data_IF_261001013773
#
_entry.id   IF_261001013773
#
_cell.length_a   1.000
_cell.length_b   1.000
_cell.length_c   1.000
_cell.angle_alpha   90.00
_cell.angle_beta   90.00
_cell.angle_gamma   90.00
#
_symmetry.space_group_name_H-M   'P 1'
#
loop_
_entity.id
_entity.type
_entity.pdbx_description
1 polymer ?
#
# COMPACT_ATOMS: atom_id res chain seq x y z
N UNK A 1 -29.71 20.15 34.05
CA UNK A 1 -28.63 19.92 33.77
C UNK A 1 -28.82 18.34 32.95
N UNK A 2 -28.38 19.19 31.57
CA UNK A 2 -28.67 17.93 30.10
C UNK A 2 -26.65 17.91 30.23
N UNK A 3 -26.37 16.48 30.53
CA UNK A 3 -25.34 15.59 30.03
C UNK A 3 -25.12 15.71 29.37
N UNK A 4 -24.71 16.33 28.12
CA UNK A 4 -24.12 16.11 26.64
C UNK A 4 -23.16 14.95 26.74
N UNK A 5 -23.88 13.44 26.55
CA UNK A 5 -23.62 12.64 25.78
C UNK A 5 -22.69 12.97 24.33
N UNK A 6 -21.75 13.41 24.63
CA UNK A 6 -20.55 13.25 23.10
C UNK A 6 -20.75 12.07 22.63
N UNK A 7 -21.77 11.75 21.77
CA UNK A 7 -21.72 10.88 21.05
C UNK A 7 -20.16 10.88 19.99
N UNK A 8 -19.57 10.43 20.45
CA UNK A 8 -17.95 10.09 19.55
C UNK A 8 -18.37 9.04 18.94
N UNK A 9 -18.98 9.90 17.63
CA UNK A 9 -18.83 9.26 15.82
C UNK A 9 -16.93 8.51 15.79
N UNK A 10 -16.20 8.24 16.62
CA UNK A 10 -15.27 7.74 16.10
C UNK A 10 -15.75 6.41 15.28
N UNK A 11 -15.59 6.42 14.12
CA UNK A 11 -15.81 5.15 13.14
C UNK A 11 -15.04 4.22 13.57
N UNK A 12 -15.92 3.35 13.94
CA UNK A 12 -15.43 1.83 14.70
C UNK A 12 -14.41 1.19 14.25
N UNK A 13 -12.81 1.61 14.30
CA UNK A 13 -11.66 1.01 13.74
C UNK A 13 -11.48 -0.25 14.94
N UNK A 14 -11.54 -0.98 14.30
CA UNK A 14 -11.34 -2.53 14.14
C UNK A 14 -10.15 -3.39 13.72
N UNK A 15 -8.81 -3.11 14.11
CA UNK A 15 -7.83 -3.29 14.23
C UNK A 15 -7.56 -5.10 13.77
N UNK A 16 -8.18 -5.84 14.96
CA UNK A 16 -8.44 -7.02 14.46
C UNK A 16 -8.84 -7.26 13.27
N UNK A 17 -9.97 -7.44 13.19
CA UNK A 17 -10.97 -7.22 11.41
C UNK A 17 -10.35 -6.48 10.38
N UNK A 18 -9.29 -5.33 10.70
CA UNK A 18 -8.87 -5.18 9.35
C UNK A 18 -7.62 -6.27 8.62
N UNK A 19 -6.74 -6.67 10.00
CA UNK A 19 -5.90 -8.04 9.76
C UNK A 19 -6.00 -8.71 9.69
N UNK A 20 -7.63 -9.69 9.49
CA UNK A 20 -8.18 -10.50 9.18
C UNK A 20 -8.66 -10.31 7.63
N UNK A 21 -9.49 -9.54 7.42
CA UNK A 21 -9.41 -9.07 5.90
C UNK A 21 -8.42 -9.01 4.90
N UNK A 22 -7.19 -8.42 5.95
CA UNK A 22 -6.25 -8.16 5.05
C UNK A 22 -5.05 -9.47 4.85
N UNK A 23 -5.50 -10.24 5.61
CA UNK A 23 -4.57 -11.90 5.29
C UNK A 23 -5.36 -12.67 4.38
N UNK A 24 -6.69 -12.50 4.80
CA UNK A 24 -7.83 -12.97 3.23
C UNK A 24 -6.84 -12.53 1.78
N UNK A 25 -6.89 -11.43 1.97
CA UNK A 25 -6.79 -10.37 0.39
C UNK A 25 -5.62 -11.11 0.07
N UNK A 26 -4.43 -11.22 0.96
CA UNK A 26 -3.35 -11.26 0.12
C UNK A 26 -3.07 -13.13 0.32
N UNK A 27 -4.08 -13.84 0.21
CA UNK A 27 -3.76 -15.17 0.70
C UNK A 27 -4.98 -15.11 -1.03
N UNK A 28 -5.40 -14.32 -1.44
CA UNK A 28 -6.20 -13.93 -2.44
C UNK A 28 -5.66 -13.99 -3.61
N UNK A 29 -4.73 -13.05 -3.72
CA UNK A 29 -3.37 -12.66 -4.54
C UNK A 29 -2.95 -13.69 -4.93
N UNK A 30 -2.46 -14.57 -4.35
CA UNK A 30 -1.92 -15.70 -4.80
C UNK A 30 -2.34 -16.76 -6.07
N UNK A 31 -3.83 -16.36 -6.45
CA UNK A 31 -4.36 -16.79 -7.84
C UNK A 31 -5.13 -15.66 -7.92
N UNK A 32 -4.66 -15.48 -9.54
CA UNK A 32 -5.19 -14.49 -10.55
C UNK A 32 -6.65 -14.14 -10.75
N UNK A 33 -7.43 -15.45 -10.76
CA UNK A 33 -8.63 -15.69 -11.15
C UNK A 33 -9.64 -14.51 -9.76
N UNK A 34 -9.19 -14.90 -8.83
CA UNK A 34 -9.44 -13.92 -7.94
C UNK A 34 -9.18 -12.62 -7.26
N UNK A 35 -8.61 -12.07 -8.12
CA UNK A 35 -8.19 -10.52 -7.38
C UNK A 35 -9.35 -9.61 -7.09
N UNK A 36 -10.29 -9.74 -7.80
CA UNK A 36 -11.37 -8.88 -7.23
C UNK A 36 -12.22 -9.07 -5.98
N UNK A 37 -11.39 -10.30 -5.56
CA UNK A 37 -12.28 -11.02 -4.47
C UNK A 37 -11.24 -10.20 -3.03
N UNK A 38 -9.77 -10.45 -4.10
CA UNK A 38 -8.82 -9.72 -2.96
C UNK A 38 -8.70 -8.22 -2.71
N UNK A 39 -8.76 -8.17 -4.03
CA UNK A 39 -9.37 -6.45 -3.58
C UNK A 39 -10.50 -5.88 -2.86
N UNK A 40 -11.31 -6.78 -2.86
CA UNK A 40 -12.89 -6.45 -1.58
C UNK A 40 -12.23 -6.54 -0.65
N UNK A 41 -11.41 -7.82 -0.18
CA UNK A 41 -11.14 -8.03 1.14
C UNK A 41 -10.18 -6.86 1.31
N UNK A 42 -9.23 -6.41 0.73
CA UNK A 42 -8.30 -5.63 1.18
C UNK A 42 -8.85 -4.22 1.44
N UNK A 43 -9.89 -3.92 0.75
CA UNK A 43 -10.92 -3.02 1.13
C UNK A 43 -11.55 -2.48 1.90
N UNK A 44 -12.24 -3.92 2.50
CA UNK A 44 -13.01 -4.28 4.09
C UNK A 44 -11.52 -3.86 4.96
N UNK A 45 -9.90 -4.06 4.88
CA UNK A 45 -9.51 -4.10 5.46
C UNK A 45 -9.15 -2.51 6.22
N UNK A 46 -9.05 -1.88 4.80
CA UNK A 46 -8.67 -0.08 5.00
C UNK A 46 -9.63 0.15 5.94
N UNK A 47 -10.94 -0.26 5.25
CA UNK A 47 -12.50 0.09 6.01
C UNK A 47 -12.02 0.18 7.80
N UNK A 48 -12.00 -0.78 8.31
CA UNK A 48 -11.69 -1.42 9.66
C UNK A 48 -10.77 -0.70 9.99
N UNK A 49 -9.40 -0.33 9.49
CA UNK A 49 -8.34 0.43 10.13
C UNK A 49 -7.98 1.27 9.02
N UNK A 50 -8.02 2.34 9.34
CA UNK A 50 -7.31 3.29 8.19
C UNK A 50 -5.91 3.42 8.26
N UNK A 51 -5.46 2.88 9.49
CA UNK A 51 -3.92 3.40 10.03
C UNK A 51 -3.27 2.03 9.84
N UNK A 52 -3.71 0.94 9.16
CA UNK A 52 -3.33 0.56 8.98
C UNK A 52 -2.07 -0.22 7.56
N UNK A 53 -1.19 0.71 7.73
CA UNK A 53 -0.49 0.84 6.14
C UNK A 53 0.13 -0.24 5.60
N UNK A 54 0.14 -1.50 6.05
CA UNK A 54 -0.19 -3.11 5.28
C UNK A 54 -0.80 -3.27 4.49
N UNK A 55 -2.47 -2.90 5.06
CA UNK A 55 -3.19 -3.43 3.70
C UNK A 55 -3.13 -2.28 2.81
N UNK A 56 -2.68 -0.91 3.03
CA UNK A 56 -2.83 -0.47 1.51
C UNK A 56 -1.41 -0.51 0.88
N UNK A 57 -0.25 -0.88 1.75
CA UNK A 57 0.49 -1.24 0.74
C UNK A 57 0.27 -2.35 -0.10
N UNK A 58 -0.09 -3.67 0.45
CA UNK A 58 -0.72 -4.87 -0.37
C UNK A 58 -2.05 -4.60 -1.52
N UNK A 59 -2.69 -3.96 -1.01
CA UNK A 59 -3.68 -3.21 -1.87
C UNK A 59 -3.17 -2.68 -3.34
N UNK A 60 -2.22 -1.92 -2.81
CA UNK A 60 -1.18 -1.15 -3.72
C UNK A 60 -0.78 -2.20 -4.89
N UNK A 61 -0.13 -3.67 -3.99
CA UNK A 61 0.39 -4.21 -4.71
C UNK A 61 -0.45 -5.17 -5.81
N UNK A 62 -1.49 -5.72 -5.47
CA UNK A 62 -2.48 -6.10 -6.18
C UNK A 62 -2.62 -5.27 -7.38
N UNK A 63 -2.97 -3.66 -6.91
CA UNK A 63 -3.85 -2.89 -8.02
C UNK A 63 -2.62 -2.78 -9.00
N UNK A 64 -1.01 -3.02 -8.87
CA UNK A 64 -0.44 -3.05 -9.63
C UNK A 64 -0.44 -4.47 -10.98
N UNK A 65 -0.58 -5.14 -10.25
CA UNK A 65 -0.83 -6.74 -10.49
C UNK A 65 -2.39 -6.74 -11.62
N UNK A 66 -3.02 -5.92 -11.50
CA UNK A 66 -4.50 -5.51 -12.08
C UNK A 66 -4.27 -4.53 -12.99
N UNK A 67 -2.85 -3.94 -13.25
CA UNK A 67 -2.85 -2.81 -13.89
C UNK A 67 -3.42 -1.54 -14.02
N UNK A 68 -3.58 -1.35 -12.72
CA UNK A 68 -4.68 -0.15 -11.74
C UNK A 68 -3.18 0.65 -11.20
N UNK A 69 -2.21 1.60 -11.89
CA UNK A 69 -1.11 1.74 -12.03
C UNK A 69 -1.25 3.11 -11.26
N UNK A 70 -2.23 3.54 -11.38
CA UNK A 70 -2.58 5.37 -10.52
C UNK A 70 -2.98 5.30 -9.06
N UNK A 71 -3.93 4.10 -9.05
CA UNK A 71 -4.59 4.24 -7.74
C UNK A 71 -3.85 3.29 -7.14
N UNK A 72 -2.62 2.09 -7.74
CA UNK A 72 -1.61 1.83 -6.76
C UNK A 72 -0.60 2.94 -6.11
N UNK A 73 -0.43 3.40 -6.92
CA UNK A 73 0.59 4.59 -5.93
C UNK A 73 0.14 5.52 -5.15
N UNK A 74 -1.75 5.62 -5.15
CA UNK A 74 -2.55 6.49 -4.10
C UNK A 74 -2.16 5.59 -2.92
N UNK A 75 -2.57 4.06 -3.17
CA UNK A 75 -2.45 3.32 -2.01
C UNK A 75 -0.67 3.19 -1.15
N UNK A 76 0.11 3.41 -2.46
CA UNK A 76 1.56 3.06 -2.09
C UNK A 76 2.06 4.88 -0.83
N UNK A 77 1.56 5.52 -1.25
CA UNK A 77 1.75 7.13 -0.82
C UNK A 77 0.68 7.01 0.52
N UNK A 78 -0.01 6.44 0.51
CA UNK A 78 -1.08 6.35 2.20
C UNK A 78 -0.42 5.31 2.57
N UNK A 79 0.12 4.36 2.28
CA UNK A 79 0.98 3.64 3.43
C UNK A 79 2.25 4.40 3.61
N UNK A 80 2.99 4.98 3.12
CA UNK A 80 4.38 5.47 3.56
C UNK A 80 3.78 6.97 4.23
N UNK A 81 3.01 7.86 4.32
CA UNK A 81 2.11 8.62 5.16
C UNK A 81 2.27 8.06 6.46
N UNK A 82 1.70 7.07 6.34
CA UNK A 82 1.28 6.26 7.82
C UNK A 82 2.68 5.66 8.06
N UNK A 83 3.75 5.19 7.75
CA UNK A 83 5.04 4.73 8.05
C UNK A 83 5.56 5.37 6.58
N UNK A 84 6.74 6.33 6.81
CA UNK A 84 7.40 7.56 6.25
C UNK A 84 8.99 6.54 5.93
N UNK A 85 8.95 5.53 6.74
CA UNK A 85 10.40 4.53 6.42
C UNK A 85 10.05 3.21 5.69
N UNK A 86 8.93 2.88 5.30
CA UNK A 86 8.22 1.91 4.49
C UNK A 86 9.11 1.38 3.32
N UNK A 87 10.19 0.90 3.10
CA UNK A 87 11.21 0.99 2.47
C UNK A 87 10.72 0.12 0.89
N UNK A 88 10.22 -0.90 1.23
CA UNK A 88 9.27 -2.07 0.40
C UNK A 88 8.18 -1.35 -0.47
N UNK A 89 7.50 -0.24 0.55
CA UNK A 89 6.81 0.52 -0.53
C UNK A 89 7.31 1.47 -1.55
N UNK A 90 7.98 2.39 -1.27
CA UNK A 90 9.38 2.95 -1.54
C UNK A 90 9.52 2.23 -3.28
N UNK A 91 9.98 1.27 -3.28
CA UNK A 91 10.38 0.45 -4.20
C UNK A 91 9.13 0.10 -5.41
N UNK A 92 8.26 -0.57 -4.32
CA UNK A 92 7.06 -1.04 -5.34
C UNK A 92 6.35 0.12 -6.51
N UNK A 93 6.91 1.68 -5.79
CA UNK A 93 6.52 2.79 -5.99
C UNK A 93 7.43 3.56 -7.48
N UNK A 94 8.54 2.68 -7.20
CA UNK A 94 9.55 2.93 -8.50
C UNK A 94 9.17 2.31 -9.50
N UNK A 95 9.38 0.93 -8.99
CA UNK A 95 8.52 -0.41 -9.87
C UNK A 95 7.25 -0.08 -11.07
N UNK A 96 6.44 0.87 -10.20
CA UNK A 96 4.99 1.39 -10.71
C UNK A 96 5.36 2.69 -11.76
N UNK A 97 6.47 2.96 -11.29
CA UNK A 97 6.38 4.71 -12.36
C UNK A 97 8.06 4.32 -13.37
N UNK A 98 8.73 2.91 -13.43
CA UNK A 98 8.67 2.17 -14.70
C UNK A 98 7.63 1.96 -15.54
N UNK A 99 6.71 1.22 -14.92
CA UNK A 99 5.25 0.71 -15.86
C UNK A 99 5.00 1.54 -16.33
N UNK A 100 4.57 3.14 -15.79
CA UNK A 100 4.25 3.94 -16.45
C UNK A 100 5.22 4.81 -17.48
N UNK A 101 6.08 4.20 -17.27
CA UNK A 101 7.38 4.78 -18.68
C UNK A 101 8.02 6.31 -18.20
N UNK A 102 8.00 6.35 -16.96
CA UNK A 102 8.30 7.65 -15.62
C UNK A 102 9.72 7.21 -14.94
N UNK A 103 11.11 6.72 -16.05
CA UNK A 103 11.80 5.94 -15.10
C UNK A 103 12.88 7.33 -14.11
N UNK A 104 12.42 8.52 -14.60
CA UNK A 104 12.76 9.74 -13.73
C UNK A 104 12.82 9.50 -12.33
N UNK A 105 11.08 9.54 -12.36
CA UNK A 105 10.39 8.98 -10.85
C UNK A 105 10.91 8.08 -10.69
N UNK A 106 10.97 6.82 -10.90
CA UNK A 106 11.45 5.88 -10.54
C UNK A 106 13.05 5.80 -10.22
N UNK A 107 13.10 6.40 -10.62
CA UNK A 107 14.71 6.60 -9.91
C UNK A 107 14.87 7.50 -8.79
N UNK A 108 14.13 8.23 -8.37
CA UNK A 108 13.46 8.66 -7.21
C UNK A 108 13.14 8.20 -6.22
N UNK A 109 12.34 7.30 -6.15
CA UNK A 109 11.46 6.20 -5.03
C UNK A 109 12.62 5.37 -5.35
N UNK A 110 13.74 4.61 -5.97
CA UNK A 110 14.42 3.70 -5.90
C UNK A 110 15.47 4.15 -4.91
N UNK A 111 15.86 5.36 -4.72
CA UNK A 111 17.18 6.43 -4.05
C UNK A 111 16.49 6.29 -2.82
N UNK A 112 14.89 6.48 -2.96
CA UNK A 112 14.43 6.57 -1.10
C UNK A 112 14.26 4.85 -0.75
N UNK A 113 13.91 4.15 -1.24
CA UNK A 113 13.40 3.09 -0.86
C UNK A 113 15.37 1.96 -0.26
N UNK A 114 16.32 2.96 -1.17
CA UNK A 114 17.51 2.40 -0.92
C UNK A 114 17.93 3.10 0.44
N UNK A 115 17.79 4.40 0.70
CA UNK A 115 17.81 5.12 1.80
C UNK A 115 17.42 4.33 3.07
N UNK A 116 16.06 4.26 2.82
CA UNK A 116 15.20 3.74 4.13
C UNK A 116 15.70 1.90 4.37
N UNK A 117 17.13 1.82 3.55
CA UNK A 117 17.23 0.31 3.95
C UNK A 117 16.83 -0.74 3.39
N UNK A 118 16.34 -0.73 1.99
CA UNK A 118 16.20 -1.83 1.22
C UNK A 118 17.54 -2.48 0.27
N UNK A 119 17.86 -3.38 0.40
CA UNK A 119 18.83 -4.34 0.34
C UNK A 119 18.85 -4.55 -1.75
N UNK A 120 19.89 -4.90 -2.13
CA UNK A 120 20.06 -5.31 -3.34
C UNK A 120 19.23 -4.34 -4.21
N UNK A 121 19.56 -3.01 -4.58
CA UNK A 121 18.99 -2.17 -5.41
C UNK A 121 20.24 -1.77 -6.38
N UNK A 122 21.54 -2.23 -6.64
CA UNK A 122 22.54 -2.20 -7.31
C UNK A 122 22.17 -2.06 -8.69
N UNK A 123 21.47 -2.91 -9.07
CA UNK A 123 21.11 -3.04 -10.49
C UNK A 123 19.79 -2.00 -10.88
N UNK A 124 19.36 -1.69 -10.26
CA UNK A 124 18.39 -0.42 -10.28
C UNK A 124 18.35 0.89 -10.36
N UNK A 125 19.51 0.83 -9.54
CA UNK A 125 20.29 2.40 -8.99
C UNK A 125 21.26 2.69 -10.30
N UNK A 126 21.71 1.77 -11.17
CA UNK A 126 22.49 1.74 -11.81
C UNK A 126 22.08 2.25 -13.14
N UNK A 127 21.16 1.88 -13.50
CA UNK A 127 19.82 2.79 -14.60
C UNK A 127 19.46 4.23 -14.34
N UNK A 128 19.89 4.41 -13.00
CA UNK A 128 19.15 6.31 -12.54
C UNK A 128 20.39 6.93 -12.49
N UNK A 129 21.87 6.84 -13.65
CA UNK A 129 22.69 7.87 -14.28
C UNK A 129 23.02 7.95 -15.38
#
# INVERSE_FOLDING_TARGET
MLALVGLCLSSCQDPAKSRLYMDEGVKLMLNYSKFKEAEEALDKAVKYDKNNYDAYYHRGCLRVNMKKYREALADFEQAIELKPDFADAYFNMGRTYVLLNDEDRACEYYKLAAQYGRPNLDDYLRRCN
#
